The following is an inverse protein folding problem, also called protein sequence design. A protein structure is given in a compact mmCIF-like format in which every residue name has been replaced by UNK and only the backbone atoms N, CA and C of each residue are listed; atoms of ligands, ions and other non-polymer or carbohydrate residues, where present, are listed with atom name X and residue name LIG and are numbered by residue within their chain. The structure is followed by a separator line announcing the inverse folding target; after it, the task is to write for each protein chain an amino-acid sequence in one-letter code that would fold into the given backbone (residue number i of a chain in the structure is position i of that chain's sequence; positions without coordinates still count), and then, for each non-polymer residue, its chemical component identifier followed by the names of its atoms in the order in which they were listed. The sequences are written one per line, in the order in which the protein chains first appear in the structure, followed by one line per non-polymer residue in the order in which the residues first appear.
data_IF_305461398265
#
_entry.id   IF_305461398265
#
_cell.length_a   1.000
_cell.length_b   1.000
_cell.length_c   1.000
_cell.angle_alpha   90.00
_cell.angle_beta   90.00
_cell.angle_gamma   90.00
#
_symmetry.space_group_name_H-M   'P 1'
#
loop_
_entity.id
_entity.type
_entity.pdbx_description
1 polymer ?
#
# COMPACT_ATOMS: atom_id res chain seq x y z
N UNK A 1 19.32 31.12 8.08
CA UNK A 1 18.87 29.73 8.28
C UNK A 1 18.02 29.51 7.80
N UNK A 2 17.99 28.55 6.78
CA UNK A 2 16.62 28.26 6.38
C UNK A 2 16.28 27.61 7.83
N UNK A 3 15.58 27.17 8.48
CA UNK A 3 14.82 25.94 8.85
C UNK A 3 14.33 24.65 8.67
N UNK A 4 14.91 23.92 8.56
CA UNK A 4 14.98 22.57 8.29
C UNK A 4 13.65 21.96 8.90
N UNK A 5 12.58 21.55 8.53
CA UNK A 5 11.68 20.81 9.28
C UNK A 5 11.79 19.49 9.45
N UNK A 6 12.76 19.00 10.06
CA UNK A 6 12.74 17.58 10.36
C UNK A 6 11.27 16.76 10.26
N UNK A 7 11.28 16.33 9.40
CA UNK A 7 10.13 15.14 9.58
C UNK A 7 11.25 13.62 9.38
N UNK A 8 10.20 12.73 10.89
CA UNK A 8 10.19 11.45 11.16
C UNK A 8 9.27 10.74 10.40
N UNK A 9 9.89 9.24 9.89
CA UNK A 9 8.98 8.20 9.61
C UNK A 9 8.73 7.60 11.07
N UNK A 10 7.27 7.54 11.36
CA UNK A 10 6.60 6.76 12.76
C UNK A 10 5.57 5.31 12.29
N UNK A 11 6.30 4.42 12.83
CA UNK A 11 4.85 3.56 13.07
C UNK A 11 3.51 4.06 13.49
N UNK A 12 2.50 4.25 12.93
CA UNK A 12 1.27 4.50 12.74
C UNK A 12 0.11 3.09 13.85
N UNK A 13 -0.04 2.52 12.85
CA UNK A 13 -0.88 1.30 13.34
C UNK A 13 -0.57 0.12 13.04
N UNK A 14 -0.59 -1.39 13.67
CA UNK A 14 -0.45 -2.58 12.96
C UNK A 14 -1.68 -3.29 12.97
N UNK A 15 -1.52 -4.43 12.15
CA UNK A 15 -2.79 -5.50 12.20
C UNK A 15 -1.60 -6.90 12.30
N UNK A 16 -1.57 -7.30 13.40
CA UNK A 16 -0.89 -8.50 13.73
C UNK A 16 -1.68 -10.07 13.18
N UNK A 17 -1.15 -10.63 12.94
CA UNK A 17 -1.49 -12.47 12.41
C UNK A 17 -2.91 -12.57 11.90
N UNK A 18 -2.92 -11.64 10.59
CA UNK A 18 -4.26 -11.48 10.14
C UNK A 18 -3.55 -12.53 8.55
N UNK A 19 -4.53 -13.55 8.65
CA UNK A 19 -5.00 -14.45 7.64
C UNK A 19 -5.50 -14.48 6.56
N UNK A 20 -4.42 -14.26 5.05
CA UNK A 20 -4.39 -14.06 3.81
C UNK A 20 -5.61 -15.34 3.47
N UNK A 21 -6.71 -15.06 3.19
CA UNK A 21 -8.21 -15.97 2.97
C UNK A 21 -7.98 -16.56 1.77
N UNK A 22 -7.83 -15.22 0.49
CA UNK A 22 -8.09 -15.37 -0.80
C UNK A 22 -6.77 -14.69 -1.63
N UNK A 23 -6.33 -15.61 -2.82
CA UNK A 23 -5.39 -15.04 -3.46
C UNK A 23 -6.12 -14.74 -4.66
N UNK A 24 -6.08 -13.27 -5.59
CA UNK A 24 -6.94 -13.32 -6.61
C UNK A 24 -5.92 -12.74 -7.97
N UNK A 25 -5.72 -13.20 -8.74
CA UNK A 25 -4.78 -12.80 -10.51
C UNK A 25 -5.77 -12.45 -11.10
N UNK A 26 -6.70 -13.05 -11.81
CA UNK A 26 -7.37 -12.25 -12.92
C UNK A 26 -8.86 -11.81 -12.45
N UNK A 27 -8.73 -10.81 -13.30
CA UNK A 27 -9.80 -9.29 -13.38
C UNK A 27 -10.74 -9.48 -14.35
N UNK A 28 -12.17 -8.84 -14.36
CA UNK A 28 -12.61 -8.56 -15.09
C UNK A 28 -12.31 -7.01 -15.64
N UNK A 29 -12.73 -6.71 -16.55
CA UNK A 29 -12.78 -5.16 -16.76
C UNK A 29 -13.38 -4.33 -16.05
N UNK A 30 -12.43 -3.66 -15.25
CA UNK A 30 -13.15 -2.54 -14.47
C UNK A 30 -13.02 -2.70 -13.05
N UNK A 31 -12.29 -4.13 -12.44
CA UNK A 31 -12.28 -4.16 -10.87
C UNK A 31 -10.87 -4.19 -10.99
N UNK A 32 -10.61 -3.63 -9.59
CA UNK A 32 -9.70 -2.96 -9.33
C UNK A 32 -8.58 -4.03 -9.25
N UNK A 33 -7.63 -4.48 -10.00
CA UNK A 33 -6.74 -5.40 -10.33
C UNK A 33 -5.59 -5.20 -8.88
N UNK A 34 -5.14 -4.98 -7.99
CA UNK A 34 -4.25 -4.62 -7.26
C UNK A 34 -4.41 -4.18 -5.78
N UNK A 35 -3.84 -4.48 -4.77
CA UNK A 35 -3.96 -4.24 -3.05
C UNK A 35 -4.55 -5.27 -2.54
N UNK A 36 -4.86 -4.72 -1.53
CA UNK A 36 -5.02 -5.71 -0.41
C UNK A 36 -6.65 -5.51 0.45
N UNK A 37 -7.59 -6.43 -0.18
CA UNK A 37 -8.84 -5.90 0.64
C UNK A 37 -9.24 -6.49 1.84
N UNK A 38 -9.56 -5.41 3.09
CA UNK A 38 -9.64 -6.23 3.96
C UNK A 38 -11.23 -5.49 4.82
N UNK A 39 -11.59 -6.61 5.76
CA UNK A 39 -13.40 -6.33 6.54
C UNK A 39 -12.95 -4.90 6.98
N UNK A 40 -14.37 -4.42 6.72
CA UNK A 40 -14.22 -2.38 6.97
C UNK A 40 -14.44 -2.62 8.45
N UNK A 41 -14.39 -3.88 9.70
CA UNK A 41 -14.50 -3.77 10.25
C UNK A 41 -12.80 -3.76 11.38
N UNK A 42 -12.09 -4.63 10.79
CA UNK A 42 -10.77 -5.06 11.07
C UNK A 42 -10.29 -3.59 10.92
N UNK A 43 -10.29 -2.48 9.75
CA UNK A 43 -9.59 -1.42 9.56
C UNK A 43 -10.27 -0.31 10.44
N UNK A 44 -11.47 -0.10 10.49
CA UNK A 44 -11.72 0.20 11.39
C UNK A 44 -11.29 0.70 13.02
N UNK A 45 -11.26 -0.71 13.49
CA UNK A 45 -10.42 -1.25 14.48
C UNK A 45 -9.13 -0.87 14.82
N UNK A 46 -8.44 -1.19 13.69
CA UNK A 46 -7.17 -1.11 13.51
C UNK A 46 -6.63 0.66 13.43
N UNK A 47 -7.38 1.24 12.79
CA UNK A 47 -7.76 2.60 12.65
C UNK A 47 -6.82 3.40 11.07
N UNK A 48 -6.98 2.39 10.53
CA UNK A 48 -6.51 1.99 8.75
C UNK A 48 -7.73 2.48 8.01
N UNK A 49 -7.76 3.38 6.89
CA UNK A 49 -7.92 4.12 6.25
C UNK A 49 -7.98 3.30 4.42
N UNK A 50 -9.34 3.48 4.11
CA UNK A 50 -9.18 2.69 2.74
C UNK A 50 -8.51 4.00 2.05
N UNK A 51 -7.47 3.02 1.25
CA UNK A 51 -6.49 3.93 -0.15
C UNK A 51 -4.78 3.96 0.93
N UNK A 52 -5.10 4.30 2.12
CA UNK A 52 -3.78 3.73 2.90
C UNK A 52 -2.42 3.11 2.49
N UNK A 53 -1.28 3.30 2.30
CA UNK A 53 -0.38 2.55 2.40
C UNK A 53 -0.15 1.81 3.57
N UNK A 54 -0.10 -0.02 3.55
CA UNK A 54 0.23 -0.68 3.97
C UNK A 54 1.53 -1.55 3.65
N UNK A 55 2.80 -1.37 4.96
CA UNK A 55 3.78 -2.90 4.65
C UNK A 55 2.72 -3.80 4.96
N UNK A 56 2.85 -5.17 3.74
CA UNK A 56 2.68 -6.29 4.41
C UNK A 56 3.89 -6.82 4.66
N UNK A 57 3.95 -7.62 6.13
CA UNK A 57 5.09 -8.82 6.09
C UNK A 57 4.32 -10.20 6.24
N UNK A 58 5.18 -11.06 5.50
CA UNK A 58 4.94 -12.70 6.07
C UNK A 58 5.03 -13.00 7.04
N UNK A 59 5.04 -13.29 8.39
CA UNK A 59 5.67 -14.00 9.36
C UNK A 59 6.65 -15.04 9.46
N UNK A 60 5.92 -16.21 8.18
CA UNK A 60 6.80 -17.30 8.62
C UNK A 60 7.88 -17.23 7.04
N UNK A 61 8.10 -15.65 6.36
CA UNK A 61 9.17 -15.53 5.70
C UNK A 61 10.41 -15.90 6.19
N UNK A 62 11.34 -16.85 5.27
CA UNK A 62 12.71 -17.16 5.98
C UNK A 62 13.93 -15.83 4.99
N UNK A 63 13.25 -15.14 3.89
CA UNK A 63 14.22 -14.10 3.66
C UNK A 63 14.05 -12.86 3.42
N UNK A 64 15.12 -12.18 3.11
CA UNK A 64 14.45 -10.34 3.32
C UNK A 64 13.97 -9.98 2.45
N UNK A 65 13.23 -10.72 1.68
CA UNK A 65 11.88 -10.15 0.54
C UNK A 65 10.61 -10.40 1.68
N UNK A 66 10.41 -10.86 2.64
CA UNK A 66 9.18 -11.35 3.47
C UNK A 66 8.01 -10.23 3.70
N UNK A 67 8.72 -8.29 3.09
CA UNK A 67 8.07 -7.46 3.17
C UNK A 67 7.59 -6.88 1.69
N UNK A 68 6.33 -6.38 1.62
CA UNK A 68 6.11 -5.89 -0.01
C UNK A 68 5.05 -4.89 0.66
N UNK A 69 5.11 -3.73 0.20
CA UNK A 69 4.54 -2.54 0.16
C UNK A 69 3.17 -1.96 -0.50
N UNK A 70 1.75 -1.86 -0.17
CA UNK A 70 0.54 -2.10 -0.84
C UNK A 70 -0.13 -0.81 -0.62
N UNK A 71 -1.46 -0.92 -0.67
CA UNK A 71 -2.24 -0.13 -0.33
C UNK A 71 -3.74 -1.08 -0.02
N UNK A 72 -4.80 -0.39 0.95
CA UNK A 72 -5.95 -1.49 1.41
C UNK A 72 -7.24 -0.69 0.41
N UNK A 73 -8.04 -1.43 0.66
CA UNK A 73 -9.21 -1.69 -0.13
C UNK A 73 -10.25 -1.97 0.45
N UNK A 74 -11.28 -1.79 1.29
CA UNK A 74 -12.41 -1.81 2.25
C UNK A 74 -13.04 -3.25 1.50
N UNK A 75 -13.04 -3.83 2.12
CA UNK A 75 -14.34 -5.37 2.09
C UNK A 75 -15.13 -4.93 3.24
N UNK A 76 -15.95 -6.31 3.08
CA UNK A 76 -17.12 -6.91 3.48
C UNK A 76 -16.76 -6.95 5.12
N UNK A 77 -17.75 -7.30 5.89
CA UNK A 77 -17.13 -8.16 7.19
C UNK A 77 -17.90 -9.49 7.18
N UNK A 78 -17.30 -10.58 5.79
CA UNK A 78 -17.24 -11.50 6.03
C UNK A 78 -15.74 -12.57 6.74
N UNK A 79 -14.57 -11.60 7.38
CA UNK A 79 -13.78 -12.21 7.37
C UNK A 79 -12.46 -12.40 6.36
N UNK A 80 -13.00 -12.13 5.03
CA UNK A 80 -12.09 -12.10 3.73
C UNK A 80 -11.21 -11.07 3.81
N UNK A 81 -9.98 -11.46 3.63
CA UNK A 81 -8.90 -10.61 3.37
C UNK A 81 -8.35 -11.48 2.10
N UNK A 82 -7.97 -10.31 0.53
CA UNK A 82 -7.80 -10.89 -0.60
C UNK A 82 -6.71 -10.26 -1.15
N UNK A 83 -5.22 -10.76 -0.88
CA UNK A 83 -4.53 -10.33 -1.53
C UNK A 83 -4.31 -10.47 -2.95
N UNK A 84 -4.26 -8.96 -4.06
CA UNK A 84 -4.25 -9.16 -5.45
C UNK A 84 -3.07 -9.15 -5.97
N UNK A 85 -3.47 -8.71 -7.65
CA UNK A 85 -2.15 -8.69 -8.60
C UNK A 85 -1.07 -9.04 -7.95
N UNK A 86 -0.10 -8.28 -7.77
CA UNK A 86 1.48 -8.58 -7.37
C UNK A 86 1.27 -8.90 -6.04
N UNK A 87 0.61 -9.03 -5.32
CA UNK A 87 0.34 -9.32 -3.55
C UNK A 87 -0.12 -10.85 -3.75
N UNK A 88 -0.82 -10.78 -4.70
CA UNK A 88 -1.08 -12.30 -5.32
C UNK A 88 -0.29 -13.34 -5.32
N UNK A 89 1.15 -13.12 -5.83
CA UNK A 89 1.82 -13.68 -6.51
C UNK A 89 3.26 -13.88 -5.21
N UNK A 90 3.00 -12.79 -3.84
CA UNK A 90 3.81 -12.92 -2.99
C UNK A 90 3.23 -13.46 -1.84
N UNK A 91 1.82 -13.73 -2.02
CA UNK A 91 1.36 -14.43 -0.55
C UNK A 91 0.69 -15.37 -1.16
N UNK A 92 0.15 -16.20 -0.61
CA UNK A 92 -0.68 -17.24 -0.51
C UNK A 92 -1.57 -17.72 0.16
N UNK A 93 -3.20 -18.20 0.00
CA UNK A 93 -4.08 -18.65 0.85
C UNK A 93 -3.74 -19.06 2.44
N UNK A 94 -3.56 -19.09 3.36
CA UNK A 94 -3.76 -19.56 4.75
C UNK A 94 -2.57 -18.37 5.20
N UNK A 95 -1.10 -18.02 4.82
CA UNK A 95 -0.63 -16.94 4.94
C UNK A 95 -0.91 -15.87 6.12
N UNK A 96 -0.03 -16.19 7.37
CA UNK A 96 -0.15 -15.28 8.31
C UNK A 96 1.14 -13.84 7.70
N UNK A 97 0.17 -12.80 8.24
CA UNK A 97 1.07 -11.60 7.83
C UNK A 97 0.98 -10.23 9.22
N UNK A 98 1.58 -9.60 8.99
CA UNK A 98 1.73 -8.53 9.68
C UNK A 98 1.32 -7.48 8.82
N UNK A 99 0.59 -6.55 8.97
CA UNK A 99 0.10 -5.05 8.50
C UNK A 99 0.68 -3.77 8.96
N UNK A 100 1.96 -3.05 8.37
CA UNK A 100 2.23 -1.88 9.17
C UNK A 100 1.70 -0.81 8.33
N UNK A 101 1.08 -0.02 9.05
CA UNK A 101 1.49 1.70 8.36
C UNK A 101 2.20 2.79 9.11
N UNK A 102 2.37 3.62 8.35
CA UNK A 102 3.38 5.06 8.61
C UNK A 102 2.76 6.06 8.32
N UNK A 103 3.57 6.68 9.32
CA UNK A 103 3.29 8.61 9.55
C UNK A 103 4.32 9.45 9.40
N UNK A 104 4.38 10.28 8.63
CA UNK A 104 5.12 11.31 9.11
C UNK A 104 5.01 12.53 10.32
N UNK A 105 6.16 12.32 11.36
CA UNK A 105 5.71 13.85 12.62
C UNK A 105 7.28 14.42 12.08
N UNK A 106 6.37 15.70 12.26
CA UNK A 106 7.84 16.92 12.31
C UNK A 106 8.24 17.04 13.72
N UNK A 107 8.65 17.68 14.00
CA UNK A 107 9.44 18.11 15.35
C UNK A 107 8.52 18.15 16.53
N UNK A 108 7.29 18.97 16.55
CA UNK A 108 6.17 19.03 16.97
C UNK A 108 5.78 17.98 17.87
N UNK A 109 5.65 17.28 16.83
CA UNK A 109 4.39 15.97 16.61
C UNK A 109 5.30 14.61 17.86
N UNK A 110 6.76 14.78 16.72
CA UNK A 110 7.45 14.31 17.75
C UNK A 110 7.74 14.29 19.53
N UNK A 111 7.59 15.90 19.85
CA UNK A 111 7.73 16.17 20.85
C UNK A 111 6.24 15.33 21.97
N UNK A 112 5.36 15.61 21.39
CA UNK A 112 4.05 14.72 21.97
C UNK A 112 4.51 13.27 21.65
N UNK A 113 4.39 13.01 21.25
CA UNK A 113 5.23 11.21 20.78
C UNK A 113 5.52 11.33 22.30
N UNK A 114 7.00 11.62 22.57
CA UNK A 114 7.55 11.72 23.80
C UNK A 114 7.04 12.20 25.35
N UNK A 115 5.53 12.43 24.84
CA UNK A 115 4.98 13.09 26.05
C UNK A 115 4.30 12.01 26.26
N UNK A 116 4.16 10.57 25.51
CA UNK A 116 2.91 9.70 25.33
C UNK A 116 1.57 10.56 24.99
N UNK A 117 1.17 11.61 24.17
CA UNK A 117 0.24 12.02 23.44
C UNK A 117 0.04 11.52 21.84
N UNK A 118 0.66 10.77 21.26
CA UNK A 118 0.40 10.28 20.08
C UNK A 118 0.56 8.52 20.15
N UNK A 119 -0.71 7.93 19.91
CA UNK A 119 -1.06 6.76 20.44
C UNK A 119 -0.40 5.93 19.52
N UNK A 120 -0.01 4.32 19.54
CA UNK A 120 0.23 3.37 18.23
C UNK A 120 -1.04 2.64 18.63
N UNK A 121 -1.27 2.15 17.25
CA UNK A 121 -2.87 1.36 17.54
C UNK A 121 -2.31 -0.45 16.96
N UNK A 122 -2.24 -1.37 17.74
CA UNK A 122 -2.12 -2.99 17.60
C UNK A 122 -2.89 -3.91 17.81
N UNK A 123 -3.44 -3.81 16.77
CA UNK A 123 -4.65 -4.66 16.58
C UNK A 123 -4.02 -6.31 16.37
N UNK A 124 -4.05 -7.29 17.24
CA UNK A 124 -3.71 -8.55 17.14
C UNK A 124 -5.00 -9.65 17.38
N UNK A 125 -4.63 -10.46 15.98
CA UNK A 125 -5.72 -11.81 16.28
C UNK A 125 -4.94 -12.75 16.96
N UNK A 126 -5.27 -13.90 18.21
CA UNK A 126 -4.24 -14.57 18.34
C UNK A 126 -3.82 -15.82 17.13
N UNK A 127 -2.91 -16.11 17.11
CA UNK A 127 -2.05 -16.81 15.98
C UNK A 127 -2.82 -18.28 15.70
N UNK A 128 -2.39 -18.92 16.86
CA UNK A 128 -3.15 -20.34 16.99
C UNK A 128 -5.08 -20.68 17.16
N UNK A 129 -5.62 -19.69 17.01
CA UNK A 129 -6.89 -19.44 16.44
C UNK A 129 -7.39 -18.80 15.68
N UNK A 130 -6.60 -17.80 14.80
CA UNK A 130 -7.05 -16.96 13.66
C UNK A 130 -7.16 -18.36 12.20
N UNK A 131 -8.05 -18.39 11.95
CA UNK A 131 -8.17 -19.40 10.60
C UNK A 131 -8.62 -18.04 9.58
N UNK A 132 -9.94 -17.15 9.72
CA UNK A 132 -10.48 -16.88 9.07
C UNK A 132 -10.81 -15.21 9.07
N UNK A 133 -10.00 -14.64 10.21
CA UNK A 133 -10.06 -13.14 10.83
C UNK A 133 -11.45 -12.90 11.13
N UNK A 134 -12.29 -14.14 11.40
CA UNK A 134 -13.88 -14.03 12.03
C UNK A 134 -13.84 -13.81 13.64
N UNK A 135 -12.56 -14.72 14.37
CA UNK A 135 -12.37 -14.59 15.88
C UNK A 135 -12.14 -12.77 16.32
N UNK A 136 -12.24 -12.73 17.75
CA UNK A 136 -11.92 -11.98 18.50
C UNK A 136 -10.92 -11.24 18.56
N UNK A 137 -10.32 -10.31 17.49
CA UNK A 137 -9.03 -9.67 18.15
C UNK A 137 -8.95 -8.48 19.34
N UNK A 138 -7.75 -8.50 19.74
CA UNK A 138 -7.55 -7.58 20.68
C UNK A 138 -6.81 -6.32 20.05
N UNK A 139 -7.14 -5.01 20.74
CA UNK A 139 -7.01 -3.59 20.13
C UNK A 139 -5.49 -3.66 21.27
N UNK A 140 -4.36 -3.56 21.40
CA UNK A 140 -3.32 -2.35 22.15
C UNK A 140 -3.24 -1.44 21.40
N UNK A 141 -3.18 -0.07 22.63
CA UNK A 141 -2.66 1.30 22.40
C UNK A 141 -1.41 1.66 23.12
N UNK A 142 -0.49 1.80 22.12
CA UNK A 142 0.85 1.61 23.08
C UNK A 142 1.32 3.16 22.59
N UNK A 143 2.03 3.88 23.65
CA UNK A 143 2.75 5.60 23.77
C UNK A 143 3.65 5.11 24.21
N UNK A 144 4.41 6.06 23.63
CA UNK A 144 6.24 5.87 24.57
C UNK A 144 6.71 5.60 25.45
N UNK A 145 6.20 5.37 26.47
CA UNK A 145 6.52 4.38 27.86
C UNK A 145 5.45 3.61 28.38
N UNK A 146 4.10 3.86 27.49
CA UNK A 146 2.89 3.30 28.39
C UNK A 146 1.91 2.44 27.29
N UNK A 147 1.44 1.03 27.66
CA UNK A 147 0.67 0.53 26.51
C UNK A 147 -0.52 0.43 27.20
N UNK A 148 -1.76 0.49 26.80
CA UNK A 148 -2.72 0.23 27.19
C UNK A 148 -3.67 -1.18 26.74
N UNK A 149 -4.12 -2.40 27.41
CA UNK A 149 -4.28 -3.26 26.52
C UNK A 149 -5.74 -3.63 26.32
N UNK A 150 -6.08 -4.53 25.39
CA UNK A 150 -7.27 -4.79 24.91
C UNK A 150 -8.43 -3.61 25.39
N UNK A 151 -8.27 -2.67 24.07
CA UNK A 151 -8.99 -1.66 24.46
C UNK A 151 -10.89 -1.76 23.65
N UNK A 152 -11.75 -2.02 24.05
CA UNK A 152 -13.06 -2.34 23.63
C UNK A 152 -13.91 -1.07 23.19
N UNK A 153 -13.58 0.21 23.83
CA UNK A 153 -13.79 1.43 23.17
C UNK A 153 -12.59 2.21 22.66
N UNK A 154 -12.63 2.32 21.74
CA UNK A 154 -11.38 2.90 20.72
C UNK A 154 -12.15 4.27 19.94
N UNK A 155 -13.09 4.81 19.98
CA UNK A 155 -14.02 6.01 18.99
C UNK A 155 -13.63 7.16 19.18
N UNK A 156 -12.98 7.28 20.64
CA UNK A 156 -12.73 8.63 21.32
C UNK A 156 -10.86 8.48 20.59
N UNK A 157 -10.44 7.54 20.70
CA UNK A 157 -9.12 7.44 20.50
C UNK A 157 -8.62 7.66 18.88
N UNK A 158 -9.99 7.04 17.94
CA UNK A 158 -9.66 7.71 16.55
C UNK A 158 -9.72 9.12 16.04
N UNK A 159 -10.67 9.83 17.07
CA UNK A 159 -11.04 11.12 16.80
C UNK A 159 -9.50 12.08 17.46
N UNK A 160 -8.90 11.26 18.02
CA UNK A 160 -7.89 12.01 18.92
C UNK A 160 -6.72 11.76 17.80
N UNK A 161 -6.66 11.08 16.38
CA UNK A 161 -5.65 10.49 15.42
C UNK A 161 -5.79 11.34 13.99
N UNK A 162 -7.31 11.75 14.17
CA UNK A 162 -7.50 12.50 12.78
C UNK A 162 -6.82 13.20 12.02
N UNK A 163 -5.56 14.17 12.94
CA UNK A 163 -4.86 14.81 12.26
C UNK A 163 -3.49 14.23 11.83
N UNK A 164 -3.32 12.80 12.50
CA UNK A 164 -2.67 12.29 12.27
C UNK A 164 -2.28 12.06 10.79
N UNK A 165 -0.64 12.97 9.81
CA UNK A 165 -0.65 12.67 8.38
C UNK A 165 -0.43 10.91 8.26
N UNK A 166 -1.09 10.39 6.85
CA UNK A 166 -1.06 9.46 6.53
C UNK A 166 -0.43 9.16 4.88
N UNK A 167 0.12 7.89 4.80
CA UNK A 167 -0.18 8.04 3.39
C UNK A 167 -0.85 7.62 2.37
N UNK A 168 -1.91 8.10 1.02
CA UNK A 168 -2.86 7.49 0.84
C UNK A 168 -2.54 7.38 -0.71
N UNK A 169 -2.69 6.32 -1.33
CA UNK A 169 -2.92 6.10 -2.64
C UNK A 169 -3.84 7.71 -3.87
N UNK A 170 -3.18 8.24 -4.49
CA UNK A 170 -3.00 9.09 -5.08
C UNK A 170 -3.89 8.67 -6.73
N UNK A 171 -3.09 8.01 -7.30
CA UNK A 171 -3.48 7.36 -8.59
C UNK A 171 -3.10 5.93 -8.63
N UNK A 172 -3.83 5.17 -9.47
CA UNK A 172 -3.32 3.90 -9.92
C UNK A 172 -3.59 3.70 -11.33
N UNK A 173 -2.53 3.35 -12.10
CA UNK A 173 -2.68 3.01 -13.63
C UNK A 173 -2.70 1.56 -13.67
N UNK A 174 -4.01 0.88 -14.02
CA UNK A 174 -3.86 -0.49 -14.06
C UNK A 174 -3.41 -1.38 -15.55
N UNK A 175 -2.90 -2.56 -15.12
CA UNK A 175 -2.85 -3.56 -16.52
C UNK A 175 -1.91 -3.02 -17.83
N UNK A 176 -0.99 -2.21 -17.39
CA UNK A 176 0.04 -1.64 -18.21
C UNK A 176 1.42 -3.24 -18.96
N UNK A 177 1.23 -2.88 -20.38
CA UNK A 177 2.18 -4.43 -20.59
C UNK A 177 3.50 -3.81 -21.34
N UNK A 178 4.20 -4.00 -20.31
CA UNK A 178 5.74 -3.62 -20.78
C UNK A 178 6.06 -4.26 -22.10
N UNK A 179 5.88 -3.36 -23.21
CA UNK A 179 6.36 -3.15 -24.75
C UNK A 179 7.91 -2.47 -24.85
N UNK A 180 9.02 -2.28 -24.14
CA UNK A 180 9.89 -2.16 -24.37
C UNK A 180 11.02 -2.45 -22.91
N UNK A 181 11.97 -2.66 -23.22
CA UNK A 181 13.08 -2.55 -22.06
C UNK A 181 14.67 -1.46 -22.87
N UNK A 182 14.97 -1.01 -21.98
CA UNK A 182 16.50 -0.83 -22.19
C UNK A 182 17.22 -1.01 -21.21
N UNK A 183 18.21 -2.14 -20.56
CA UNK A 183 18.56 -2.42 -19.15
C UNK A 183 19.87 -1.81 -19.08
N UNK A 184 20.59 -1.45 -20.43
CA UNK A 184 21.93 -0.87 -20.53
C UNK A 184 21.87 0.85 -20.05
N UNK A 185 21.32 1.12 -19.30
CA UNK A 185 20.77 2.71 -18.83
C UNK A 185 21.25 3.37 -17.57
N UNK A 186 22.28 4.50 -17.64
CA UNK A 186 22.63 5.12 -16.11
C UNK A 186 21.05 5.12 -15.54
N UNK A 187 20.15 4.99 -15.75
CA UNK A 187 18.69 5.67 -15.42
C UNK A 187 17.68 4.49 -15.18
N UNK A 188 17.36 4.14 -13.74
CA UNK A 188 16.00 2.87 -13.37
C UNK A 188 14.66 3.81 -13.28
N UNK A 189 13.89 4.17 -14.35
CA UNK A 189 12.43 4.52 -14.09
C UNK A 189 11.58 3.85 -14.62
N UNK A 190 10.12 4.28 -14.26
CA UNK A 190 9.26 4.24 -14.61
C UNK A 190 8.79 4.93 -16.39
N UNK A 191 8.55 4.10 -17.51
CA UNK A 191 8.74 5.07 -18.74
C UNK A 191 7.14 4.54 -19.13
N UNK A 192 6.01 5.77 -18.99
CA UNK A 192 4.83 5.33 -19.48
C UNK A 192 4.12 6.38 -20.64
N UNK A 193 3.16 6.45 -21.29
CA UNK A 193 2.27 6.74 -22.17
C UNK A 193 2.30 8.24 -21.16
N UNK A 194 2.78 9.32 -21.85
CA UNK A 194 2.44 10.81 -21.37
C UNK A 194 1.11 11.25 -21.37
N UNK A 195 0.11 10.37 -22.34
CA UNK A 195 -1.78 11.02 -22.46
C UNK A 195 -1.73 10.29 -21.46
N UNK A 196 -1.31 8.60 -20.74
CA UNK A 196 -2.38 7.61 -19.43
C UNK A 196 -1.80 8.94 -18.57
N UNK A 197 -0.32 9.03 -18.18
CA UNK A 197 0.39 9.77 -17.01
C UNK A 197 -0.87 11.23 -17.16
N UNK A 198 -1.04 11.93 -17.58
CA UNK A 198 -1.92 13.11 -17.72
C UNK A 198 -3.11 12.79 -17.30
N UNK A 199 -3.89 11.56 -17.87
CA UNK A 199 -5.31 10.89 -17.45
C UNK A 199 -5.19 10.84 -16.01
N UNK A 200 -4.00 9.91 -15.89
CA UNK A 200 -3.51 9.73 -14.51
C UNK A 200 -3.42 10.65 -13.62
N UNK A 201 -3.20 11.77 -13.45
CA UNK A 201 -2.55 12.82 -12.46
C UNK A 201 -1.62 12.31 -12.22
N UNK A 202 -0.34 11.70 -12.83
CA UNK A 202 0.99 11.32 -12.65
C UNK A 202 1.93 12.52 -12.95
N UNK A 203 2.74 13.46 -12.75
CA UNK A 203 3.73 14.23 -13.16
C UNK A 203 5.14 13.40 -13.40
N UNK A 204 5.03 14.12 -14.68
CA UNK A 204 7.23 13.97 -14.68
C UNK A 204 7.85 13.67 -13.28
N UNK A 205 8.97 12.74 -13.39
CA UNK A 205 9.68 12.85 -12.35
C UNK A 205 8.75 12.46 -10.68
N UNK A 206 7.77 12.38 -11.00
CA UNK A 206 7.20 12.16 -9.54
C UNK A 206 7.39 10.17 -9.08
N UNK A 207 7.17 10.68 -7.97
CA UNK A 207 7.54 8.95 -7.12
C UNK A 207 6.76 7.79 -7.53
N UNK A 208 6.80 6.70 -7.97
CA UNK A 208 5.80 5.74 -8.02
C UNK A 208 6.24 4.92 -7.30
N UNK A 209 5.51 3.62 -7.22
CA UNK A 209 5.49 2.08 -6.62
C UNK A 209 5.12 1.50 -8.04
N UNK A 210 5.60 0.22 -8.68
CA UNK A 210 5.86 -0.57 -9.68
C UNK A 210 5.44 -1.52 -9.37
N UNK A 211 3.95 -2.03 -8.92
CA UNK A 211 3.68 -3.41 -9.10
C UNK A 211 3.67 -4.29 -10.18
N UNK A 212 4.73 -5.82 -9.97
CA UNK A 212 4.51 -6.75 -11.38
C UNK A 212 3.61 -7.45 -10.57
N UNK A 213 2.50 -7.31 -11.48
CA UNK A 213 0.87 -8.08 -11.29
C UNK A 213 1.65 -9.59 -12.18
N UNK A 214 2.80 -9.74 -13.21
CA UNK A 214 3.07 -10.87 -13.68
C UNK A 214 4.15 -12.11 -12.36
N UNK A 215 5.01 -11.58 -11.95
CA UNK A 215 5.39 -12.19 -11.00
C UNK A 215 5.51 -11.98 -9.50
N UNK A 216 4.68 -10.61 -9.31
CA UNK A 216 4.93 -10.27 -7.70
C UNK A 216 6.17 -9.18 -7.75
N UNK A 217 6.16 -8.68 -6.39
CA UNK A 217 6.90 -7.70 -6.03
C UNK A 217 6.26 -6.47 -6.27
N UNK A 218 6.83 -4.94 -5.48
CA UNK A 218 6.92 -3.88 -6.11
C UNK A 218 8.61 -3.38 -5.95
N UNK A 219 8.42 -2.26 -7.04
CA UNK A 219 9.55 -1.34 -7.28
C UNK A 219 9.42 -0.06 -6.78
N UNK A 220 10.12 0.71 -5.96
CA UNK A 220 9.98 2.28 -5.98
C UNK A 220 10.92 2.68 -6.95
N UNK A 221 10.10 3.72 -8.13
CA UNK A 221 11.00 4.32 -8.35
C UNK A 221 10.50 6.12 -9.49
N UNK A 222 10.23 6.40 -9.65
CA UNK A 222 9.86 7.89 -10.87
C UNK A 222 9.36 7.10 -12.00
N UNK A 223 8.20 8.17 -12.58
CA UNK A 223 7.70 8.06 -13.82
C UNK A 223 8.57 9.34 -14.98
N UNK A 224 8.41 8.57 -15.93
CA UNK A 224 8.84 9.69 -16.78
C UNK A 224 8.24 9.43 -18.12
N UNK A 225 7.79 10.33 -18.86
CA UNK A 225 6.67 10.32 -19.78
C UNK A 225 7.17 9.83 -21.15
N UNK A 226 6.45 9.14 -22.04
CA UNK A 226 7.05 8.78 -23.22
C UNK A 226 6.02 8.80 -24.45
N UNK A 227 6.35 8.84 -25.68
CA UNK A 227 4.90 8.49 -26.63
C UNK A 227 4.54 7.99 -26.71
N UNK A 228 2.84 8.17 -27.37
CA UNK A 228 1.55 7.12 -27.08
C UNK A 228 2.07 5.55 -27.25
N UNK A 229 1.51 4.88 -26.87
CA UNK A 229 1.70 3.57 -26.78
C UNK A 229 2.72 2.66 -26.29
N UNK A 230 3.91 3.78 -25.78
CA UNK A 230 5.12 2.98 -25.18
C UNK A 230 5.40 2.99 -23.55
N UNK A 231 5.28 1.75 -23.39
CA UNK A 231 5.62 1.51 -22.10
C UNK A 231 6.39 0.48 -22.02
N UNK A 232 7.95 1.42 -21.42
CA UNK A 232 8.74 0.86 -21.15
C UNK A 232 9.43 0.89 -19.65
N UNK A 233 10.79 -0.27 -19.40
CA UNK A 233 11.18 -0.17 -18.01
C UNK A 233 12.80 0.14 -18.40
N UNK A 234 13.45 0.86 -17.91
CA UNK A 234 15.13 1.08 -18.06
C UNK A 234 15.92 1.04 -16.97
N UNK A 235 17.14 0.65 -16.73
CA UNK A 235 18.28 0.12 -16.03
C UNK A 235 17.80 -0.87 -15.42
N UNK A 236 17.59 -0.79 -13.77
CA UNK A 236 17.28 -1.78 -13.04
C UNK A 236 15.48 -2.47 -12.87
N UNK A 237 15.18 -0.95 -13.46
CA UNK A 237 13.29 -1.41 -13.78
C UNK A 237 13.61 -2.44 -15.01
N UNK A 238 14.17 -2.67 -16.00
CA UNK A 238 14.30 -3.56 -16.79
C UNK A 238 14.58 -4.97 -16.04
N UNK A 239 14.80 -5.27 -14.97
CA UNK A 239 15.15 -6.96 -14.35
C UNK A 239 14.07 -6.93 -13.22
N UNK A 240 13.64 -5.25 -12.83
CA UNK A 240 12.09 -5.61 -12.11
C UNK A 240 11.18 -5.99 -13.06
N UNK A 241 10.69 -5.72 -14.36
CA UNK A 241 9.65 -6.06 -15.01
C UNK A 241 10.04 -5.77 -16.57
N UNK A 242 10.20 -7.38 -17.15
CA UNK A 242 10.22 -7.35 -18.60
C UNK A 242 9.72 -6.94 -19.73
N UNK A 243 9.89 -7.10 -21.26
CA UNK A 243 8.63 -7.34 -22.12
C UNK A 243 8.07 -8.18 -22.08
N UNK A 244 6.82 -8.48 -21.80
CA UNK A 244 5.34 -8.94 -22.15
C UNK A 244 5.06 -8.80 -20.75
N UNK A 245 5.09 -8.73 -19.65
CA UNK A 245 5.13 -8.84 -18.67
C UNK A 245 4.17 -7.38 -18.30
N UNK A 246 3.08 -7.78 -17.00
CA UNK A 246 1.70 -6.44 -17.07
C UNK A 246 2.13 -6.05 -15.53
N UNK A 247 2.45 -4.75 -15.24
CA UNK A 247 2.67 -3.82 -14.42
C UNK A 247 1.40 -2.82 -14.35
N UNK A 248 1.34 -2.58 -12.81
CA UNK A 248 0.51 -1.62 -11.81
C UNK A 248 1.25 -0.43 -11.68
N UNK A 249 0.82 1.06 -11.91
CA UNK A 249 1.57 1.95 -11.12
C UNK A 249 0.78 2.83 -10.31
N UNK A 250 1.30 3.04 -9.36
CA UNK A 250 0.63 4.29 -8.06
C UNK A 250 1.56 4.73 -7.59
N UNK A 251 0.61 6.17 -7.28
CA UNK A 251 1.20 7.42 -7.11
C UNK A 251 0.73 7.63 -5.49
N UNK A 252 1.35 8.18 -4.49
CA UNK A 252 0.90 8.34 -3.21
C UNK A 252 0.97 9.88 -2.75
N UNK A 253 -0.07 10.36 -2.26
CA UNK A 253 0.02 11.82 -1.09
C UNK A 253 -0.31 11.69 -0.05
N UNK A 254 0.45 12.22 0.55
CA UNK A 254 0.60 12.52 2.23
C UNK A 254 -0.63 13.69 2.91
N UNK A 255 -1.74 13.25 3.50
CA UNK A 255 -2.46 13.70 4.08
C UNK A 255 -3.05 12.95 5.49
N UNK A 256 -3.98 13.96 5.93
CA UNK A 256 -4.89 13.63 6.97
C UNK A 256 -6.43 13.20 7.19
N UNK A 257 -6.55 13.29 5.57
CA UNK A 257 -7.94 13.12 5.12
C UNK A 257 -7.79 11.68 3.90
N UNK A 258 -8.30 10.79 4.07
CA UNK A 258 -8.63 9.71 2.64
C UNK A 258 -8.73 10.76 1.54
N UNK A 259 -8.11 10.65 0.07
CA UNK A 259 -8.41 11.23 -1.14
C UNK A 259 -9.46 10.12 -1.42
N UNK A 260 -10.19 9.83 -2.72
CA UNK A 260 -10.45 9.03 -4.07
C UNK A 260 -9.09 9.10 -4.60
N UNK A 261 -8.52 7.86 -5.11
CA UNK A 261 -7.69 7.81 -6.22
C UNK A 261 -8.06 7.81 -7.40
N UNK A 262 -8.01 8.79 -8.38
CA UNK A 262 -7.47 8.75 -9.58
C UNK A 262 -7.11 7.04 -9.99
N UNK A 263 -8.03 6.46 -10.89
CA UNK A 263 -7.82 5.10 -11.11
C UNK A 263 -8.20 5.13 -12.51
N UNK A 264 -7.09 4.35 -13.61
CA UNK A 264 -6.71 3.99 -14.99
C UNK A 264 -6.48 2.71 -15.34
N UNK A 265 -7.34 2.06 -15.97
CA UNK A 265 -7.59 1.16 -16.51
C UNK A 265 -6.90 0.48 -18.01
N UNK A 266 -5.99 0.13 -18.07
CA UNK A 266 -5.34 0.02 -19.46
C UNK A 266 -6.00 -1.23 -20.75
N UNK A 267 -5.50 -1.15 -21.71
CA UNK A 267 -4.91 -2.18 -22.89
C UNK A 267 -3.90 -3.08 -22.82
N UNK A 268 -3.34 -2.42 -21.97
CA UNK A 268 -1.50 -2.96 -21.80
C UNK A 268 -0.70 -1.73 -22.68
N UNK A 269 -1.92 -0.45 -23.29
CA UNK A 269 -0.62 0.72 -23.30
C UNK A 269 -1.68 1.65 -23.57
N UNK A 270 -2.89 1.60 -23.83
CA UNK A 270 -3.63 3.01 -23.91
C UNK A 270 -4.91 2.76 -22.65
N UNK A 271 -5.24 3.92 -22.25
CA UNK A 271 -6.36 3.97 -21.28
C UNK A 271 -7.63 3.47 -22.23
N UNK A 272 -8.53 2.91 -21.25
CA UNK A 272 -9.57 2.37 -21.65
C UNK A 272 -11.21 2.66 -20.36
N UNK A 273 -10.61 3.07 -19.71
CA UNK A 273 -11.35 3.36 -18.92
C UNK A 273 -11.18 4.33 -17.23
N UNK A 274 -11.80 5.17 -16.98
CA UNK A 274 -11.60 5.68 -15.61
C UNK A 274 -12.34 5.01 -14.45
N UNK A 275 -11.67 4.22 -13.74
CA UNK A 275 -12.88 3.96 -12.12
C UNK A 275 -13.44 4.79 -11.09
#
# INVERSE_FOLDING_TARGET
MLNFMKEIIFKRSAIHNLVITNCRNTFKQGEIAEGLIIPKSILRKSDILPWEQVIVTKINGNNWINRIKTFVIEGEDDGRVEARGSLSKFLKEGDLTCLITRTLLNEKEVALYKQNKFPVFDLGFEPDKNKDNLIESRLDIEYGNKKIRDVKDFKTLVRDRKEIKRLFLSSLILELKINKTHPDCLQGSAELPGNIMTKASVEKYQSVSVYNSSKGGVADTYAVPMPPKVVMTTGAMAQFAKKGEIVNVATYVIGTKSAVPVIISTNGSEAIKKL
#
